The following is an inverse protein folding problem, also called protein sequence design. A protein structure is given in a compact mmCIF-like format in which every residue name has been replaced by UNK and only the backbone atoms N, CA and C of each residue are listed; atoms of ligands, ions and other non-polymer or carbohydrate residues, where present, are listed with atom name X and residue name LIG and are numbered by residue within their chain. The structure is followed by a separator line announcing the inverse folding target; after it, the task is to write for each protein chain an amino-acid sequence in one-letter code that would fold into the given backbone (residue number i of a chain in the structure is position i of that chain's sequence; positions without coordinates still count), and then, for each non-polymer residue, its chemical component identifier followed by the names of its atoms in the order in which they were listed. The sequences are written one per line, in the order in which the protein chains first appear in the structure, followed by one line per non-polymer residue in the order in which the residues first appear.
data_IF_875875481998
#
_entry.id   IF_875875481998
#
_cell.length_a   1.000
_cell.length_b   1.000
_cell.length_c   1.000
_cell.angle_alpha   90.00
_cell.angle_beta   90.00
_cell.angle_gamma   90.00
#
_symmetry.space_group_name_H-M   'P 1'
#
loop_
_entity.id
_entity.type
_entity.pdbx_description
1 polymer ?
#
# COMPACT_ATOMS: atom_id res chain seq x y z
N UNK A 1 -16.65 -1.18 9.96
CA UNK A 1 -15.88 -0.76 8.94
C UNK A 1 -15.40 -0.21 7.96
N UNK A 2 -14.68 0.70 8.09
CA UNK A 2 -14.52 1.69 6.99
C UNK A 2 -14.03 1.54 5.90
N UNK A 3 -14.43 1.92 4.49
CA UNK A 3 -13.73 1.19 3.29
C UNK A 3 -13.15 2.66 2.59
N UNK A 4 -12.27 2.37 1.77
CA UNK A 4 -11.56 3.38 0.58
C UNK A 4 -11.37 2.53 -0.31
N UNK A 5 -11.96 2.89 -1.17
CA UNK A 5 -12.25 2.28 -2.37
C UNK A 5 -11.17 2.38 -3.75
N UNK A 6 -10.46 1.50 -4.04
CA UNK A 6 -9.33 1.80 -5.61
C UNK A 6 -9.67 0.88 -6.48
N UNK A 7 -9.70 1.90 -7.79
CA UNK A 7 -10.16 1.16 -9.17
C UNK A 7 -8.84 0.06 -9.48
N UNK A 8 -8.84 -0.70 -9.71
CA UNK A 8 -8.03 -1.72 -9.79
C UNK A 8 -7.87 -3.00 -10.77
N UNK A 9 -8.46 -1.99 -12.60
CA UNK A 9 -8.64 -2.55 -13.64
C UNK A 9 -7.61 -3.05 -14.19
N UNK A 10 -6.87 -2.06 -13.88
CA UNK A 10 -5.00 -2.29 -14.46
C UNK A 10 -4.39 -3.31 -13.71
N UNK A 11 -4.29 -4.32 -13.25
CA UNK A 11 -3.92 -5.29 -12.42
C UNK A 11 -3.82 -7.05 -13.19
N UNK A 12 -4.28 -6.92 -14.62
CA UNK A 12 -4.53 -8.16 -15.13
C UNK A 12 -4.29 -8.11 -16.98
N UNK A 13 -4.25 -8.49 -17.90
CA UNK A 13 -4.52 -8.50 -18.92
C UNK A 13 -5.38 -9.82 -19.26
N UNK A 14 -6.85 -9.10 -19.31
CA UNK A 14 -7.73 -10.26 -19.92
C UNK A 14 -7.74 -10.92 -20.71
N UNK A 15 -8.12 -12.46 -20.70
CA UNK A 15 -7.48 -13.27 -21.67
C UNK A 15 -8.13 -12.95 -23.35
N UNK A 16 -8.98 -12.44 -23.39
CA UNK A 16 -10.34 -11.87 -24.63
C UNK A 16 -8.90 -10.87 -25.40
N UNK A 17 -8.00 -9.88 -24.45
CA UNK A 17 -6.93 -8.91 -24.67
C UNK A 17 -6.06 -9.40 -25.23
N UNK A 18 -5.57 -10.61 -24.84
CA UNK A 18 -4.16 -11.48 -25.55
C UNK A 18 -3.55 -11.23 -27.10
N UNK A 19 -3.19 -10.57 -27.24
CA UNK A 19 -2.38 -10.03 -28.74
C UNK A 19 -2.96 -8.67 -29.05
N UNK A 20 -3.79 -8.19 -28.28
CA UNK A 20 -4.23 -6.86 -28.34
C UNK A 20 -4.05 -5.79 -27.14
N UNK A 21 -3.21 -5.74 -26.14
CA UNK A 21 -2.95 -5.06 -25.03
C UNK A 21 -3.28 -3.43 -25.28
N UNK A 22 -3.25 -2.76 -26.69
CA UNK A 22 -3.37 -1.65 -26.90
C UNK A 22 -5.23 -1.18 -26.41
N UNK A 23 -5.63 -2.09 -27.29
CA UNK A 23 -6.96 -2.43 -27.21
C UNK A 23 -7.67 -2.02 -25.50
N UNK A 24 -6.84 -3.31 -24.91
CA UNK A 24 -7.23 -2.71 -23.19
C UNK A 24 -7.25 -1.76 -22.81
N UNK A 25 -5.73 -1.48 -23.03
CA UNK A 25 -5.23 0.23 -22.36
C UNK A 25 -6.25 1.58 -22.48
N UNK A 26 -6.86 1.13 -24.07
CA UNK A 26 -7.71 1.93 -24.72
C UNK A 26 -9.17 2.20 -23.73
N UNK A 27 -9.16 0.86 -23.67
CA UNK A 27 -10.79 0.64 -22.56
C UNK A 27 -10.79 0.53 -21.38
N UNK A 28 -9.39 0.68 -20.61
CA UNK A 28 -9.46 1.22 -19.35
C UNK A 28 -9.44 3.25 -19.62
N UNK A 29 -8.52 3.26 -20.15
CA UNK A 29 -8.88 5.08 -20.49
C UNK A 29 -9.97 5.64 -20.50
N UNK A 30 -10.75 4.89 -22.08
CA UNK A 30 -11.81 5.59 -22.49
C UNK A 30 -13.02 5.49 -22.12
N UNK A 31 -13.41 4.42 -21.39
CA UNK A 31 -14.80 3.73 -20.85
C UNK A 31 -14.53 3.30 -19.44
N UNK A 32 -13.33 2.57 -18.85
CA UNK A 32 -13.71 1.79 -17.65
C UNK A 32 -13.48 3.17 -16.48
N UNK A 33 -12.16 4.03 -16.45
CA UNK A 33 -11.92 5.39 -15.98
C UNK A 33 -13.12 5.87 -15.40
N UNK A 34 -13.47 6.73 -16.38
CA UNK A 34 -14.59 7.57 -16.68
C UNK A 34 -16.30 7.18 -15.82
N UNK A 35 -16.06 5.91 -16.22
CA UNK A 35 -17.30 5.43 -15.60
C UNK A 35 -17.29 5.14 -14.38
N UNK A 36 -16.05 4.71 -13.51
CA UNK A 36 -15.76 4.48 -12.49
C UNK A 36 -15.80 5.75 -11.71
N UNK A 37 -15.06 6.63 -12.28
CA UNK A 37 -15.25 8.29 -11.45
C UNK A 37 -16.43 8.64 -11.33
N UNK A 38 -17.76 8.83 -12.47
CA UNK A 38 -19.08 8.97 -12.27
C UNK A 38 -19.65 7.92 -10.53
N UNK A 39 -19.44 7.14 -11.20
CA UNK A 39 -19.76 6.20 -9.76
C UNK A 39 -19.64 7.04 -8.28
N UNK A 40 -18.31 8.32 -8.33
CA UNK A 40 -17.86 8.46 -7.09
C UNK A 40 -17.13 7.53 -5.17
N UNK A 41 -17.32 6.32 -6.10
CA UNK A 41 -17.02 5.37 -4.89
C UNK A 41 -15.45 5.14 -4.71
N UNK A 42 -15.05 5.11 -5.66
CA UNK A 42 -13.31 4.72 -5.81
C UNK A 42 -12.30 6.09 -5.66
N UNK A 43 -11.88 6.50 -4.54
CA UNK A 43 -10.85 7.45 -4.58
C UNK A 43 -9.37 7.57 -5.23
N UNK A 44 -8.99 6.26 -5.38
CA UNK A 44 -7.54 5.69 -6.44
C UNK A 44 -8.07 5.08 -7.36
N UNK A 45 -7.12 5.35 -8.65
CA UNK A 45 -6.54 4.55 -9.98
C UNK A 45 -5.39 3.85 -9.52
N UNK A 46 -5.09 2.66 -9.24
CA UNK A 46 -4.02 1.62 -9.62
C UNK A 46 -3.32 0.88 -10.51
N UNK A 47 -2.10 0.69 -10.63
CA UNK A 47 -2.04 -0.23 -11.69
C UNK A 47 -1.08 -0.91 -11.34
N UNK A 48 -0.60 -2.57 -11.71
CA UNK A 48 0.74 -3.12 -11.74
C UNK A 48 1.41 -2.92 -12.55
N UNK A 49 2.57 -2.49 -12.35
CA UNK A 49 3.72 -2.09 -13.05
C UNK A 49 4.81 -3.36 -13.06
N UNK A 50 4.52 -4.50 -13.77
CA UNK A 50 5.36 -5.13 -13.71
C UNK A 50 5.56 -6.00 -14.96
N UNK A 51 6.50 -7.24 -14.83
CA UNK A 51 7.01 -7.86 -16.39
C UNK A 51 6.20 -8.24 -16.45
N UNK A 52 5.07 -8.37 -18.00
CA UNK A 52 4.02 -9.17 -18.14
C UNK A 52 2.85 -8.96 -17.82
N UNK A 53 2.71 -7.70 -17.12
CA UNK A 53 1.82 -7.12 -16.42
C UNK A 53 1.74 -5.63 -17.82
N UNK A 54 1.73 -4.23 -16.90
CA UNK A 54 1.68 -2.96 -17.62
C UNK A 54 3.03 -2.84 -17.41
N UNK A 55 3.53 -2.44 -18.46
CA UNK A 55 5.09 -1.44 -17.96
C UNK A 55 4.95 0.18 -17.84
N UNK A 56 5.95 1.08 -17.40
CA UNK A 56 5.89 2.06 -17.15
C UNK A 56 5.66 3.34 -17.36
N UNK A 57 5.17 2.86 -19.07
CA UNK A 57 4.75 3.80 -19.70
C UNK A 57 3.46 3.42 -20.15
N UNK A 58 2.48 2.68 -19.86
CA UNK A 58 1.34 2.15 -20.32
C UNK A 58 0.65 2.75 -18.50
N UNK A 59 1.44 2.25 -17.45
CA UNK A 59 1.26 2.62 -16.12
C UNK A 59 0.91 3.75 -16.12
N UNK A 60 2.40 4.85 -16.49
CA UNK A 60 1.86 6.59 -16.79
C UNK A 60 0.62 6.76 -17.45
N UNK A 61 0.11 5.99 -18.45
CA UNK A 61 -0.76 7.04 -19.46
C UNK A 61 -2.22 6.17 -18.60
N UNK A 62 -2.35 5.33 -18.00
CA UNK A 62 -3.68 4.84 -17.15
C UNK A 62 -3.49 5.51 -15.74
N UNK A 63 -2.30 5.88 -15.43
CA UNK A 63 -2.42 6.65 -13.71
C UNK A 63 -2.64 8.06 -13.87
N UNK A 64 -2.51 8.84 -14.90
CA UNK A 64 -2.19 10.16 -15.64
C UNK A 64 -3.87 9.99 -15.65
N UNK A 65 -5.17 9.50 -16.98
CA UNK A 65 -5.69 9.19 -17.08
C UNK A 65 -6.77 9.15 -15.85
N UNK A 66 -6.52 8.51 -14.85
CA UNK A 66 -7.25 8.31 -13.44
C UNK A 66 -7.37 9.60 -13.01
N UNK A 67 -5.93 10.01 -12.61
CA UNK A 67 -5.88 11.62 -12.24
C UNK A 67 -6.59 12.70 -13.02
N UNK A 68 -7.02 12.76 -14.33
CA UNK A 68 -8.12 13.69 -15.00
C UNK A 68 -9.13 13.58 -14.77
N UNK A 69 -9.86 12.38 -14.36
CA UNK A 69 -11.08 12.44 -13.90
C UNK A 69 -11.22 11.90 -12.06
N UNK A 70 -9.84 12.44 -11.77
CA UNK A 70 -10.31 13.23 -10.13
C UNK A 70 -9.74 11.59 -9.01
N UNK A 71 -8.96 10.32 -9.62
CA UNK A 71 -8.44 9.22 -9.13
C UNK A 71 -7.30 9.95 -8.42
N UNK A 72 -6.81 9.20 -7.18
CA UNK A 72 -5.26 9.56 -7.01
C UNK A 72 -5.04 8.36 -7.53
N UNK A 73 -3.41 8.67 -8.01
CA UNK A 73 -2.64 7.12 -8.54
C UNK A 73 -1.85 6.43 -7.23
N UNK A 74 -2.20 5.02 -7.34
CA UNK A 74 -1.49 4.54 -6.67
C UNK A 74 -0.78 3.46 -7.86
N UNK A 75 0.28 2.65 -7.01
CA UNK A 75 0.91 1.66 -8.10
C UNK A 75 1.48 0.25 -6.73
N UNK A 76 1.38 -0.87 -7.30
CA UNK A 76 2.23 -1.94 -7.23
C UNK A 76 3.00 -1.90 -8.14
N UNK A 77 4.50 -2.05 -7.83
CA UNK A 77 5.71 -1.94 -8.50
C UNK A 77 7.05 -2.93 -7.62
N UNK A 78 7.92 -3.08 -8.63
CA UNK A 78 9.32 -3.66 -8.24
C UNK A 78 8.84 -4.80 -7.16
N UNK A 79 7.66 -5.66 -7.62
CA UNK A 79 7.47 -6.96 -6.89
C UNK A 79 8.42 -7.89 -7.18
N UNK A 80 8.60 -7.91 -8.51
CA UNK A 80 9.34 -9.46 -9.22
C UNK A 80 10.55 -8.55 -9.60
N UNK A 81 10.43 -7.52 -10.76
CA UNK A 81 10.78 -7.31 -11.68
C UNK A 81 11.41 -5.47 -11.71
N UNK A 82 12.48 -5.06 -11.45
CA UNK A 82 12.48 -3.16 -11.15
C UNK A 82 12.30 -2.35 -12.87
N UNK A 83 11.32 -2.53 -12.76
CA UNK A 83 11.00 -2.11 -14.39
C UNK A 83 10.77 -0.43 -14.15
N UNK A 84 10.90 0.25 -12.94
CA UNK A 84 10.41 1.24 -13.40
C UNK A 84 9.30 2.00 -12.91
N UNK A 85 8.76 0.95 -11.97
CA UNK A 85 7.49 1.30 -11.42
C UNK A 85 7.56 2.35 -10.38
N UNK A 86 8.49 2.11 -9.53
CA UNK A 86 8.85 2.98 -8.01
C UNK A 86 9.29 4.26 -8.86
N UNK A 87 10.25 4.49 -9.61
CA UNK A 87 10.32 5.81 -10.16
C UNK A 87 9.28 6.43 -10.71
N UNK A 88 8.31 6.07 -11.40
CA UNK A 88 7.06 6.75 -12.14
C UNK A 88 6.44 6.86 -10.70
N UNK A 89 5.89 6.06 -9.32
CA UNK A 89 5.60 6.35 -8.24
C UNK A 89 6.19 7.90 -7.98
N UNK A 90 7.04 8.04 -7.44
CA UNK A 90 7.78 9.54 -7.22
C UNK A 90 7.71 10.26 -8.44
N UNK A 91 7.53 10.32 -9.34
CA UNK A 91 7.80 11.14 -10.94
C UNK A 91 6.02 11.76 -10.71
N UNK A 92 5.12 10.58 -10.26
CA UNK A 92 3.77 11.06 -10.48
C UNK A 92 3.41 11.46 -9.34
N UNK A 93 3.72 11.56 -8.25
CA UNK A 93 3.84 12.05 -6.92
C UNK A 93 2.50 10.42 -6.71
N UNK A 94 2.32 9.67 -6.64
CA UNK A 94 1.60 8.69 -6.41
C UNK A 94 1.54 8.46 -4.63
N UNK A 95 -0.24 8.58 -4.20
CA UNK A 95 -0.12 8.66 -2.78
C UNK A 95 0.68 7.31 -1.94
N UNK A 96 0.68 6.61 -2.54
CA UNK A 96 1.42 5.21 -1.87
C UNK A 96 2.14 3.93 -3.40
N UNK A 97 3.01 3.19 -3.35
CA UNK A 97 3.21 2.23 -3.89
C UNK A 97 3.68 1.37 -3.35
N UNK A 98 2.91 -0.09 -3.59
CA UNK A 98 3.13 -1.05 -3.10
C UNK A 98 3.75 -1.72 -3.52
N UNK A 99 4.52 -3.01 -2.37
CA UNK A 99 5.35 -4.07 -2.40
C UNK A 99 6.81 -3.88 -2.44
N UNK A 100 7.06 -3.02 -3.51
CA UNK A 100 8.58 -2.04 -3.66
C UNK A 100 10.12 -3.46 -3.24
N UNK A 101 9.41 -4.91 -3.10
CA UNK A 101 10.49 -6.38 -3.10
C UNK A 101 11.48 -5.97 -3.34
N UNK A 102 11.98 -5.94 -4.39
CA UNK A 102 13.75 -5.24 -5.76
C UNK A 102 13.69 -3.91 -5.97
N UNK A 103 12.58 -2.95 -5.39
CA UNK A 103 12.92 -1.72 -5.50
C UNK A 103 14.45 -1.25 -5.52
N UNK A 104 14.85 -0.55 -6.66
CA UNK A 104 16.01 -0.07 -6.81
C UNK A 104 16.55 1.52 -5.94
N UNK A 105 17.94 1.62 -6.03
CA UNK A 105 17.61 2.79 -4.85
C UNK A 105 17.80 3.93 -5.85
N UNK A 106 17.61 4.31 -7.09
CA UNK A 106 16.62 5.28 -7.89
C UNK A 106 15.19 5.64 -7.80
N UNK A 107 14.91 4.52 -7.72
CA UNK A 107 12.84 4.03 -7.20
C UNK A 107 13.01 4.89 -5.23
N UNK A 108 13.78 4.69 -4.83
CA UNK A 108 13.73 5.54 -3.28
C UNK A 108 13.89 6.60 -3.39
N UNK A 109 14.95 6.82 -4.37
CA UNK A 109 15.03 8.31 -4.47
C UNK A 109 13.91 9.22 -4.91
N UNK A 110 13.20 8.98 -5.82
CA UNK A 110 12.33 8.96 -6.73
C UNK A 110 10.97 9.27 -5.79
N UNK A 111 10.89 8.36 -5.16
CA UNK A 111 9.84 8.35 -3.81
C UNK A 111 10.45 9.45 -2.84
N UNK A 112 11.38 9.25 -2.01
CA UNK A 112 11.56 10.68 -1.40
C UNK A 112 11.40 12.14 -1.93
N UNK A 113 11.89 11.85 -3.28
CA UNK A 113 11.21 13.37 -3.75
C UNK A 113 9.99 13.40 -4.04
N UNK A 114 9.17 12.31 -4.55
CA UNK A 114 7.37 12.77 -4.81
C UNK A 114 6.61 12.54 -3.39
N UNK A 115 6.97 12.51 -2.41
CA UNK A 115 6.28 12.64 -1.27
C UNK A 115 5.47 11.17 -1.47
N UNK A 116 5.49 10.35 -2.26
CA UNK A 116 5.06 8.86 -2.29
C UNK A 116 5.60 7.61 -0.73
N UNK A 117 4.68 7.21 -0.48
CA UNK A 117 4.33 6.15 0.98
C UNK A 117 5.29 5.20 0.46
N UNK A 118 6.11 4.61 0.39
CA UNK A 118 6.15 3.42 0.43
C UNK A 118 5.65 1.95 1.22
N UNK A 119 4.21 1.41 0.73
CA UNK A 119 3.44 0.17 1.25
C UNK A 119 3.81 -1.15 1.14
N UNK A 120 4.83 -1.44 2.21
CA UNK A 120 5.57 -2.78 2.48
C UNK A 120 4.26 -3.97 2.95
N UNK A 121 4.38 -4.72 2.28
CA UNK A 121 3.40 -6.10 2.31
C UNK A 121 4.09 -6.85 3.02
N UNK A 122 5.07 -7.37 3.96
CA UNK A 122 5.78 -8.11 5.00
C UNK A 122 4.71 -9.74 5.09
N UNK A 123 3.25 -9.44 4.93
CA UNK A 123 3.01 -11.13 5.41
C UNK A 123 2.64 -11.75 3.61
N UNK A 124 2.57 -10.80 2.86
CA UNK A 124 2.48 -11.61 1.08
C UNK A 124 3.90 -12.24 0.87
N UNK A 125 5.06 -11.22 1.23
CA UNK A 125 6.42 -11.82 1.25
C UNK A 125 6.70 -13.13 1.84
N UNK A 126 6.24 -13.20 3.02
CA UNK A 126 6.37 -14.28 3.89
C UNK A 126 5.36 -15.43 3.24
N UNK A 127 4.30 -15.30 2.52
CA UNK A 127 3.20 -17.13 2.61
C UNK A 127 3.94 -16.93 1.22
N UNK A 128 4.65 -15.97 -0.02
CA UNK A 128 4.79 -16.64 -1.00
C UNK A 128 6.66 -16.98 -0.71
N UNK A 129 7.37 -16.73 0.46
CA UNK A 129 8.47 -17.20 0.27
C UNK A 129 9.36 -16.47 -0.63
N UNK A 130 8.71 -14.88 -0.92
CA UNK A 130 9.47 -14.25 -1.63
C UNK A 130 10.69 -13.24 -0.95
N UNK A 131 11.31 -12.33 -1.37
CA UNK A 131 12.16 -11.40 -0.80
C UNK A 131 11.41 -10.55 -0.17
N UNK A 132 11.99 -9.56 0.93
CA UNK A 132 11.39 -8.27 1.60
C UNK A 132 12.19 -7.35 0.80
N UNK A 133 11.69 -5.96 1.02
CA UNK A 133 11.65 -5.09 0.50
C UNK A 133 12.98 -4.09 1.41
N UNK A 134 13.57 -3.23 0.74
CA UNK A 134 14.62 -2.83 1.23
C UNK A 134 14.28 -1.23 2.09
N UNK A 135 13.34 -1.74 3.32
CA UNK A 135 12.82 -0.77 4.13
C UNK A 135 13.92 0.08 4.92
N UNK A 136 13.97 -0.51 5.73
CA UNK A 136 15.93 0.47 6.10
C UNK A 136 16.03 1.69 5.56
N UNK A 137 16.50 1.18 3.89
CA UNK A 137 17.23 2.20 3.33
C UNK A 137 16.06 3.37 3.21
N UNK A 138 14.83 2.61 2.45
CA UNK A 138 13.78 3.56 2.34
C UNK A 138 13.77 4.91 3.39
N UNK A 139 13.33 4.64 4.77
CA UNK A 139 13.63 5.73 5.63
C UNK A 139 14.37 5.88 5.93
N UNK A 140 16.32 5.51 5.84
CA UNK A 140 17.03 6.46 6.08
C UNK A 140 17.19 7.95 4.73
N UNK A 141 16.67 7.07 3.81
CA UNK A 141 16.33 8.26 2.61
C UNK A 141 14.95 9.24 3.25
N UNK A 142 14.22 9.28 3.95
CA UNK A 142 13.43 10.01 3.99
C UNK A 142 11.69 9.57 3.17
N UNK A 143 11.50 8.02 2.58
CA UNK A 143 10.40 8.15 2.29
C UNK A 143 9.63 7.12 3.27
N UNK A 144 8.41 7.78 3.57
CA UNK A 144 7.31 7.18 4.59
C UNK A 144 7.39 6.09 4.45
N UNK A 145 7.05 4.75 5.23
CA UNK A 145 7.15 3.76 5.03
C UNK A 145 5.86 3.14 6.01
N UNK A 146 4.45 2.41 4.98
CA UNK A 146 4.08 2.21 5.94
C UNK A 146 3.78 0.76 5.52
N UNK A 147 2.95 -0.14 6.51
CA UNK A 147 2.74 -2.11 6.01
C UNK A 147 0.96 -1.91 6.18
N UNK A 148 1.39 -2.86 5.44
CA UNK A 148 -0.30 -3.55 5.40
C UNK A 148 -0.23 -4.89 5.54
N UNK A 149 -1.50 -5.73 5.50
CA UNK A 149 -1.82 -7.35 5.47
C UNK A 149 -1.63 -7.77 4.17
N UNK A 150 -2.30 -6.91 2.81
CA UNK A 150 -2.13 -7.05 1.34
C UNK A 150 -3.62 -8.63 1.57
N UNK A 151 -4.49 -8.66 2.01
CA UNK A 151 -5.51 -9.61 2.72
C UNK A 151 -5.96 -9.84 1.21
N UNK A 152 -5.47 -10.92 0.83
CA UNK A 152 -6.20 -11.79 -0.20
C UNK A 152 -6.24 -12.96 -0.49
N UNK A 153 -7.06 -14.00 -1.51
CA UNK A 153 -7.26 -14.78 -1.42
C UNK A 153 -5.74 -15.57 -2.11
N UNK A 154 -5.46 -15.50 -2.56
CA UNK A 154 -4.24 -15.18 -3.57
C UNK A 154 -3.12 -15.57 -3.24
N UNK A 155 -2.37 -14.62 -2.55
CA UNK A 155 -1.05 -14.58 -2.25
C UNK A 155 -1.15 -14.52 -0.50
N UNK A 156 -2.12 -14.26 0.06
CA UNK A 156 -1.82 -13.74 1.36
C UNK A 156 -3.40 -13.40 2.30
N UNK A 157 -3.46 -14.87 2.75
CA UNK A 157 -4.91 -15.25 3.70
C UNK A 157 -4.69 -14.75 4.74
N UNK A 158 -3.65 -13.78 4.94
CA UNK A 158 -3.80 -13.13 6.68
C UNK A 158 -4.47 -11.72 6.99
N UNK A 159 -5.10 -11.85 7.98
CA UNK A 159 -5.44 -10.72 8.27
C UNK A 159 -4.90 -10.31 10.17
N UNK A 160 -4.00 -10.49 10.32
CA UNK A 160 -3.42 -10.45 11.54
C UNK A 160 -2.30 -9.83 11.38
N UNK A 161 -3.00 -8.12 12.09
CA UNK A 161 -1.97 -6.87 12.09
C UNK A 161 -0.90 -7.04 12.67
N UNK A 162 -0.79 -7.84 13.87
CA UNK A 162 0.34 -8.37 14.93
C UNK A 162 1.18 -9.02 14.01
N UNK A 163 1.45 -9.80 13.23
CA UNK A 163 2.22 -10.97 12.73
C UNK A 163 2.81 -9.67 11.86
N UNK A 164 1.84 -8.92 10.74
CA UNK A 164 2.56 -7.68 9.91
C UNK A 164 3.52 -7.08 10.61
N UNK A 165 3.23 -6.45 11.79
CA UNK A 165 3.74 -6.03 13.08
C UNK A 165 5.29 -6.30 13.38
N UNK A 166 5.64 -7.72 13.93
CA UNK A 166 6.78 -8.72 13.50
C UNK A 166 7.37 -9.03 12.86
N UNK A 167 6.74 -9.38 11.81
CA UNK A 167 7.74 -9.02 10.41
C UNK A 167 8.40 -8.09 10.20
N UNK A 168 7.67 -6.55 10.77
CA UNK A 168 8.35 -5.45 10.13
C UNK A 168 9.31 -5.08 11.10
N UNK A 169 9.86 -5.61 12.32
CA UNK A 169 10.75 -5.77 13.73
C UNK A 169 11.80 -7.05 12.86
N UNK A 170 11.55 -8.20 12.47
CA UNK A 170 12.22 -8.94 12.21
C UNK A 170 12.79 -9.20 10.67
N UNK A 171 12.48 -8.55 9.49
CA UNK A 171 11.93 -8.76 8.46
C UNK A 171 12.89 -7.37 7.56
N UNK A 172 12.26 -6.44 8.03
CA UNK A 172 12.46 -5.20 7.42
C UNK A 172 13.52 -4.30 8.43
N UNK A 173 14.17 -4.66 9.51
CA UNK A 173 14.87 -4.29 10.84
C UNK A 173 14.84 -2.58 11.29
N UNK A 174 13.41 -2.58 11.20
CA UNK A 174 12.78 -1.32 11.93
C UNK A 174 12.27 -1.80 13.06
N UNK A 175 12.68 -0.40 13.74
CA UNK A 175 12.40 0.15 15.04
C UNK A 175 11.08 -0.69 15.85
N UNK A 176 10.59 -0.77 16.95
CA UNK A 176 9.42 -1.12 17.42
C UNK A 176 8.45 0.34 16.91
N UNK A 177 8.98 1.57 17.23
CA UNK A 177 8.27 2.91 16.94
C UNK A 177 8.01 3.35 16.26
N UNK A 178 9.20 2.97 14.46
CA UNK A 178 9.27 3.14 13.34
C UNK A 178 7.97 2.03 12.79
N UNK A 179 7.69 0.78 13.62
CA UNK A 179 6.57 -0.10 12.60
C UNK A 179 4.87 0.44 13.64
N UNK A 180 5.11 0.86 14.52
CA UNK A 180 4.18 1.16 15.13
C UNK A 180 3.19 2.37 14.22
N UNK A 181 4.16 3.16 13.74
CA UNK A 181 3.83 4.39 13.03
C UNK A 181 3.42 4.21 11.57
N UNK A 182 4.66 2.86 10.94
CA UNK A 182 4.28 2.69 9.81
C UNK A 182 3.11 1.73 9.84
N UNK A 183 2.20 1.15 10.71
CA UNK A 183 0.78 0.58 10.47
C UNK A 183 -0.22 1.43 10.96
N UNK A 184 -0.09 2.64 11.88
CA UNK A 184 -0.66 3.83 11.90
C UNK A 184 -0.74 4.98 10.84
N UNK A 185 -0.26 5.88 11.63
CA UNK A 185 0.26 7.01 11.19
C UNK A 185 0.69 7.34 9.12
N UNK A 186 1.35 5.95 8.92
CA UNK A 186 1.67 6.04 8.00
C UNK A 186 0.66 5.38 6.58
N UNK A 187 0.08 4.01 7.22
CA UNK A 187 -1.11 3.33 6.93
C UNK A 187 -2.30 4.11 6.87
N UNK A 188 -2.62 5.79 7.72
CA UNK A 188 -3.20 6.54 7.22
C UNK A 188 -3.22 7.32 5.98
N UNK A 189 -1.80 7.56 5.80
CA UNK A 189 -1.23 8.50 4.77
C UNK A 189 -1.89 7.71 3.10
N UNK A 190 -1.09 6.37 2.87
CA UNK A 190 -1.05 5.71 2.27
C UNK A 190 -2.73 5.06 1.64
N UNK A 191 -3.98 5.87 2.62
CA UNK A 191 -4.91 5.85 2.29
C UNK A 191 -5.67 7.33 2.07
N UNK A 192 -4.87 8.22 2.03
CA UNK A 192 -5.36 9.55 2.39
C UNK A 192 -6.26 10.03 3.36
N UNK A 193 -5.91 9.50 4.88
CA UNK A 193 -6.75 9.66 5.46
C UNK A 193 -5.87 10.43 6.89
N UNK A 194 -4.63 10.80 6.88
CA UNK A 194 -4.09 10.87 7.80
C UNK A 194 -4.43 12.66 8.59
N UNK A 195 -5.35 13.26 8.01
CA UNK A 195 -5.89 14.02 8.90
C UNK A 195 -7.39 13.61 9.46
N UNK A 196 -7.39 12.55 9.49
CA UNK A 196 -8.70 11.85 10.30
C UNK A 196 -8.40 10.44 11.24
N UNK A 197 -7.21 9.70 10.76
CA UNK A 197 -7.51 8.88 11.66
C UNK A 197 -5.15 8.64 11.80
N UNK A 198 -5.12 7.85 12.61
CA UNK A 198 -3.77 7.22 12.71
C UNK A 198 -2.74 7.67 13.21
N UNK A 199 -3.32 8.57 14.21
CA UNK A 199 -2.58 9.13 15.59
C UNK A 199 -3.66 9.75 16.75
N UNK A 200 -3.07 10.11 17.90
CA UNK A 200 -4.10 10.19 19.25
C UNK A 200 -3.62 11.48 18.73
N UNK A 201 -4.66 12.26 18.45
CA UNK A 201 -4.59 13.47 18.56
C UNK A 201 -6.13 14.80 18.33
N UNK A 202 -6.19 15.78 18.76
CA UNK A 202 -7.67 16.51 18.96
C UNK A 202 -8.31 16.61 17.63
N UNK A 203 -9.13 16.51 17.45
CA UNK A 203 -9.65 16.78 15.99
C UNK A 203 -10.37 15.17 15.24
N UNK A 204 -9.44 14.19 15.46
CA UNK A 204 -9.16 13.04 14.95
C UNK A 204 -10.51 11.83 15.25
N UNK A 205 -10.75 11.12 14.75
CA UNK A 205 -11.48 9.79 14.62
C UNK A 205 -10.69 8.85 16.25
N UNK A 206 -11.78 8.27 17.12
CA UNK A 206 -11.06 7.58 18.51
C UNK A 206 -11.59 6.68 17.92
N UNK A 207 -10.43 6.31 16.83
CA UNK A 207 -10.38 4.76 16.30
C UNK A 207 -8.87 4.08 17.67
N UNK A 208 -9.25 3.47 18.33
CA UNK A 208 -8.15 2.91 18.93
C UNK A 208 -7.88 1.96 19.41
N UNK A 209 -6.78 1.36 19.77
CA UNK A 209 -6.73 -0.80 19.96
C UNK A 209 -5.97 -0.78 21.66
N UNK A 210 -6.40 -1.21 22.19
CA UNK A 210 -5.89 -1.10 23.79
C UNK A 210 -5.31 -2.57 23.94
N UNK A 211 -3.78 -2.52 23.71
CA UNK A 211 -3.11 -3.87 23.63
C UNK A 211 -2.57 -4.81 25.37
N UNK A 212 -2.88 -6.08 25.63
CA UNK A 212 -2.86 -6.52 26.46
C UNK A 212 -0.88 -7.10 26.46
N UNK A 213 -0.30 -5.81 26.41
CA UNK A 213 0.89 -5.65 27.02
C UNK A 213 0.58 -4.67 27.51
N UNK A 214 2.97 -5.10 28.09
CA UNK A 214 3.28 -3.88 29.07
C UNK A 214 3.73 -2.43 28.09
N UNK A 215 4.20 -3.17 27.09
CA UNK A 215 5.22 -2.21 26.00
C UNK A 215 5.07 -2.26 24.79
N UNK A 216 5.79 -1.73 24.11
CA UNK A 216 5.42 -2.18 22.34
C UNK A 216 5.94 -2.99 21.93
N UNK A 217 7.57 -3.20 22.44
CA UNK A 217 8.43 -3.96 22.49
C UNK A 217 8.20 -5.55 22.52
N UNK A 218 7.19 -5.70 23.45
CA UNK A 218 6.32 -7.09 23.64
C UNK A 218 5.24 -7.53 22.58
N UNK A 219 4.48 -6.57 22.23
CA UNK A 219 3.57 -6.52 21.18
C UNK A 219 4.66 -6.80 19.76
N UNK A 220 5.97 -6.43 19.37
CA UNK A 220 6.45 -6.48 18.29
C UNK A 220 7.19 -8.25 18.37
N UNK A 221 7.62 -8.58 19.82
CA UNK A 221 8.17 -9.54 20.03
C UNK A 221 6.88 -10.80 20.01
N UNK A 222 5.75 -10.81 20.39
CA UNK A 222 5.35 -11.65 20.57
C UNK A 222 4.35 -12.75 19.55
N UNK A 223 5.12 -12.73 18.41
CA UNK A 223 4.83 -12.94 17.16
C UNK A 223 3.60 -14.44 17.16
N UNK A 224 3.18 -14.02 15.76
CA UNK A 224 1.96 -15.46 16.06
C UNK A 224 0.40 -15.04 16.89
N UNK A 225 0.63 -14.28 18.32
CA UNK A 225 -0.06 -14.10 19.30
C UNK A 225 -1.18 -13.32 18.83
N UNK A 226 -2.36 -13.00 19.54
CA UNK A 226 -3.41 -11.69 19.65
C UNK A 226 -3.41 -11.28 20.88
N UNK A 227 -2.70 -9.79 20.63
CA UNK A 227 -2.77 -9.13 22.00
C UNK A 227 -4.03 -8.01 22.30
N UNK A 228 -4.72 -8.38 21.35
CA UNK A 228 -5.68 -6.97 21.10
C UNK A 228 -6.77 -7.53 22.36
N UNK A 229 -6.93 -6.62 23.27
CA UNK A 229 -7.68 -6.78 24.22
C UNK A 229 -8.99 -5.91 24.06
N UNK A 230 -9.09 -4.52 23.35
CA UNK A 230 -10.43 -3.72 23.18
C UNK A 230 -9.90 -3.25 21.85
N UNK A 231 -10.93 -3.28 21.00
CA UNK A 231 -10.97 -2.20 19.73
C UNK A 231 -12.06 -0.89 19.95
N UNK A 232 -11.32 0.12 19.93
CA UNK A 232 -12.58 1.58 20.11
C UNK A 232 -12.81 1.85 18.62
N UNK A 233 -13.73 1.97 18.17
CA UNK A 233 -13.76 2.78 16.34
C UNK A 233 -15.40 3.50 16.90
N UNK A 234 -14.52 5.11 16.05
CA UNK A 234 -15.00 6.86 16.35
C UNK A 234 -16.00 6.71 17.58
N UNK A 235 -15.08 6.48 18.93
CA UNK A 235 -15.05 6.56 20.15
C UNK A 235 -16.26 5.33 20.85
N UNK A 236 -16.42 4.44 20.16
CA UNK A 236 -17.36 3.65 20.76
C UNK A 236 -16.52 1.93 20.95
N UNK A 237 -16.60 1.29 21.59
CA UNK A 237 -16.29 -0.12 21.91
C UNK A 237 -16.80 -1.09 20.93
N UNK A 238 -16.13 -1.93 19.79
CA UNK A 238 -16.68 -2.53 19.08
C UNK A 238 -16.56 -4.17 20.29
N UNK A 239 -17.86 -4.86 19.67
CA UNK A 239 -17.51 -6.29 20.50
C UNK A 239 -16.86 -7.22 20.26
#
# INVERSE_FOLDING_TARGET
MDVVATFMGAHALPSEYKGNRDAYIRLLCEEMIPAVAEQKIAKFCDVFCETGVFNAQESRKILETGRKYGLTPKIHADEIDPIGGSVLAGELGAVSAEHLIVCPPEGISSMAKGGTVACLLPATSFYLGAGFAPARSMVEAGVPVAMASDFNPGSCPCLNMQFVIGLGCLKYKLTPEEVLTAVTLNGAAAIGMADQIGSVEVGKLGDLVVWDAPDLDYICYRIGSNLVKKVIKRGRMVP
#
